data_IF_472987309493
#
_entry.id   IF_472987309493
#
_cell.length_a   1.000
_cell.length_b   1.000
_cell.length_c   1.000
_cell.angle_alpha   90.00
_cell.angle_beta   90.00
_cell.angle_gamma   90.00
#
_symmetry.space_group_name_H-M   'P 1'
#
loop_
_entity.id
_entity.type
_entity.pdbx_description
1 polymer ?
#
# COMPACT_ATOMS: atom_id res chain seq x y z
N UNK A 1 -7.56 11.53 -26.66
CA UNK A 1 -6.52 11.72 -25.22
C UNK A 1 -7.15 11.30 -23.96
N UNK A 2 -6.68 9.81 -23.16
CA UNK A 2 -7.20 9.58 -21.80
C UNK A 2 -6.71 9.53 -20.88
N UNK A 3 -6.68 8.71 -19.99
CA UNK A 3 -6.32 9.04 -18.43
C UNK A 3 -4.89 8.34 -18.38
N UNK A 4 -4.86 7.27 -19.42
CA UNK A 4 -3.89 6.33 -19.08
C UNK A 4 -2.48 7.26 -19.97
N UNK A 5 -2.88 7.52 -21.14
CA UNK A 5 -2.54 8.48 -22.19
C UNK A 5 -1.22 9.30 -21.41
N UNK A 6 -2.58 10.55 -20.41
CA UNK A 6 -1.73 11.81 -19.62
C UNK A 6 -0.75 11.06 -18.36
N UNK A 7 -1.62 10.12 -17.84
CA UNK A 7 -0.25 9.33 -16.37
C UNK A 7 0.86 8.95 -17.14
N UNK A 8 1.55 8.19 -18.38
CA UNK A 8 2.34 8.37 -18.73
C UNK A 8 3.05 9.01 -19.19
N UNK A 9 2.41 9.63 -19.77
CA UNK A 9 3.60 11.39 -20.36
C UNK A 9 3.51 11.86 -18.97
N UNK A 10 2.94 11.97 -17.80
CA UNK A 10 3.46 12.93 -16.58
C UNK A 10 4.26 11.84 -16.06
N UNK A 11 4.67 10.72 -16.01
CA UNK A 11 5.56 9.92 -15.32
C UNK A 11 7.10 10.20 -15.89
N UNK A 12 6.60 10.28 -17.30
CA UNK A 12 7.91 10.54 -18.44
C UNK A 12 8.35 11.98 -17.84
N UNK A 13 7.45 12.67 -17.49
CA UNK A 13 7.98 14.63 -17.68
C UNK A 13 8.20 14.12 -15.69
N UNK A 14 7.67 13.74 -14.94
CA UNK A 14 8.83 13.92 -13.43
C UNK A 14 9.89 12.92 -13.56
N UNK A 15 10.41 11.91 -14.01
CA UNK A 15 11.31 11.40 -14.18
C UNK A 15 12.23 11.84 -14.95
N UNK A 16 12.05 12.55 -16.25
CA UNK A 16 13.24 13.15 -17.15
C UNK A 16 13.50 14.44 -16.92
N UNK A 17 12.52 15.53 -16.28
CA UNK A 17 12.61 16.81 -15.87
C UNK A 17 13.02 16.77 -14.73
N UNK A 18 12.21 16.07 -13.95
CA UNK A 18 12.21 16.39 -12.05
C UNK A 18 11.00 17.04 -11.82
N UNK A 19 10.14 16.98 -12.65
CA UNK A 19 9.01 17.71 -12.25
C UNK A 19 8.24 17.72 -11.40
N UNK A 20 7.24 18.60 -10.73
CA UNK A 20 6.65 18.04 -9.51
C UNK A 20 5.21 17.30 -10.16
N UNK A 21 4.54 16.54 -9.95
CA UNK A 21 3.90 15.92 -10.14
C UNK A 21 2.31 16.05 -10.70
N UNK A 22 1.87 17.45 -9.93
CA UNK A 22 0.81 18.10 -10.42
C UNK A 22 0.83 19.08 -11.59
N UNK A 23 2.84 19.44 -11.49
CA UNK A 23 2.64 20.39 -13.04
C UNK A 23 3.03 19.28 -14.28
N UNK A 24 3.17 18.29 -13.87
CA UNK A 24 3.73 17.65 -15.23
C UNK A 24 2.16 17.11 -15.04
N UNK A 25 1.33 16.94 -14.84
CA UNK A 25 -0.33 16.25 -14.90
C UNK A 25 -0.54 17.73 -16.31
N UNK A 26 -0.78 18.89 -15.83
CA UNK A 26 -1.21 19.87 -16.32
C UNK A 26 -0.26 19.73 -17.68
N UNK A 27 1.00 19.77 -17.47
CA UNK A 27 2.04 20.02 -18.62
C UNK A 27 1.55 18.83 -19.67
N UNK A 28 1.39 17.64 -19.08
CA UNK A 28 1.14 16.25 -20.27
C UNK A 28 0.07 16.36 -21.06
N UNK A 29 -0.86 17.24 -20.45
CA UNK A 29 -2.57 16.90 -20.64
C UNK A 29 -1.99 18.73 -22.03
N UNK A 30 -1.59 19.47 -22.14
CA UNK A 30 -1.01 20.60 -22.47
C UNK A 30 -0.41 19.92 -23.41
N UNK A 31 0.21 19.15 -23.83
CA UNK A 31 1.50 18.74 -24.92
C UNK A 31 0.63 17.49 -25.50
N UNK A 32 -0.38 16.63 -24.97
CA UNK A 32 -1.26 15.61 -25.41
C UNK A 32 -2.47 16.40 -26.42
N UNK A 33 -3.12 17.31 -25.62
CA UNK A 33 -4.32 18.09 -26.24
C UNK A 33 -3.73 18.86 -27.81
N UNK A 34 -2.64 19.15 -27.89
CA UNK A 34 -2.29 20.11 -29.15
C UNK A 34 -2.63 19.16 -30.49
N UNK A 35 -3.42 19.89 -30.92
CA UNK A 35 -3.67 18.96 -32.47
C UNK A 35 -5.46 18.07 -32.25
N UNK A 36 -5.70 18.31 -30.95
CA UNK A 36 -6.98 17.67 -31.13
C UNK A 36 -8.28 18.44 -30.89
N UNK A 37 -9.10 17.94 -32.11
CA UNK A 37 -10.48 18.85 -32.51
C UNK A 37 -11.66 18.77 -31.49
N UNK A 38 -11.17 17.96 -30.79
CA UNK A 38 -12.55 17.54 -30.07
C UNK A 38 -12.54 18.29 -27.99
N UNK A 39 -13.94 18.18 -28.10
CA UNK A 39 -14.08 18.76 -26.53
C UNK A 39 -13.39 17.84 -25.34
N UNK A 40 -12.29 17.97 -24.85
CA UNK A 40 -12.17 17.56 -24.16
C UNK A 40 -12.10 17.98 -22.46
N UNK A 41 -12.81 17.52 -21.40
CA UNK A 41 -12.56 17.95 -20.35
C UNK A 41 -11.13 17.42 -20.06
N UNK A 42 -10.31 18.66 -20.01
CA UNK A 42 -8.76 18.94 -19.57
C UNK A 42 -8.88 18.99 -17.83
N UNK A 43 -9.52 20.06 -17.38
CA UNK A 43 -9.99 19.71 -15.52
C UNK A 43 -9.81 18.66 -14.89
N UNK A 44 -10.46 18.03 -15.70
CA UNK A 44 -11.45 16.63 -15.65
C UNK A 44 -9.81 15.43 -15.14
N UNK A 45 -9.44 15.58 -16.63
CA UNK A 45 -8.14 14.38 -16.99
C UNK A 45 -7.00 15.29 -15.82
N UNK A 46 -6.61 16.70 -16.01
CA UNK A 46 -5.52 16.93 -14.99
C UNK A 46 -6.26 16.47 -13.59
N UNK A 47 -7.10 16.54 -12.66
CA UNK A 47 -7.89 16.34 -11.35
C UNK A 47 -7.38 14.67 -11.17
N UNK A 48 -7.55 14.11 -12.09
CA UNK A 48 -7.51 12.73 -12.31
C UNK A 48 -6.10 11.91 -12.27
N UNK A 49 -5.28 13.18 -13.10
CA UNK A 49 -4.25 12.54 -13.45
C UNK A 49 -3.05 13.08 -11.91
N UNK A 50 -3.46 13.90 -11.43
CA UNK A 50 -2.70 14.28 -10.08
C UNK A 50 -3.58 13.49 -9.12
N UNK A 51 -4.06 12.96 -8.88
CA UNK A 51 -4.88 12.13 -8.53
C UNK A 51 -4.18 11.07 -8.33
N UNK A 52 -3.78 10.01 -9.24
CA UNK A 52 -3.11 9.42 -9.27
C UNK A 52 -1.49 9.13 -9.36
N UNK A 53 -0.90 10.36 -9.72
CA UNK A 53 0.64 10.79 -10.21
C UNK A 53 0.97 10.78 -8.34
N UNK A 54 0.00 11.81 -7.44
CA UNK A 54 0.26 12.15 -5.93
C UNK A 54 0.64 10.34 -4.81
N UNK A 55 0.61 9.89 -5.59
CA UNK A 55 0.36 8.63 -4.27
C UNK A 55 -0.50 8.56 -3.30
N UNK A 56 -0.21 8.24 -2.00
CA UNK A 56 -1.34 8.52 -0.99
C UNK A 56 -0.81 9.61 0.32
N UNK A 57 0.06 10.79 -0.86
CA UNK A 57 0.39 12.36 -0.64
C UNK A 57 1.59 12.15 0.92
N UNK A 58 0.65 12.74 2.04
CA UNK A 58 1.45 12.60 3.42
C UNK A 58 1.47 11.30 4.33
N UNK A 59 0.82 10.12 3.59
CA UNK A 59 1.03 8.84 4.00
C UNK A 59 1.99 7.92 3.05
N UNK A 60 2.55 8.69 2.03
CA UNK A 60 3.64 7.74 1.37
C UNK A 60 4.78 7.14 1.78
N UNK A 61 5.28 8.25 2.61
CA UNK A 61 6.84 8.04 3.23
C UNK A 61 6.41 6.58 3.92
N UNK A 62 5.56 6.48 4.79
CA UNK A 62 5.49 5.23 5.80
C UNK A 62 4.77 4.12 4.78
N UNK A 63 4.55 3.75 3.88
CA UNK A 63 3.83 3.25 3.05
C UNK A 63 5.48 2.47 2.46
N UNK A 64 5.91 3.43 1.99
CA UNK A 64 7.59 3.26 1.10
C UNK A 64 8.57 2.27 2.33
N UNK A 65 8.40 2.96 3.72
CA UNK A 65 9.57 2.49 4.74
C UNK A 65 8.84 1.00 4.89
N UNK A 66 9.78 0.17 4.44
CA UNK A 66 10.29 -1.24 4.91
C UNK A 66 9.82 -1.88 6.02
N UNK A 67 10.36 -0.99 6.83
CA UNK A 67 10.32 -1.23 8.57
C UNK A 67 9.15 -1.11 9.20
N UNK A 68 7.79 -0.02 8.35
CA UNK A 68 6.73 -0.66 8.66
C UNK A 68 5.94 -1.38 8.63
N UNK A 69 5.06 -2.26 9.32
CA UNK A 69 3.90 -2.91 9.55
C UNK A 69 2.65 -2.69 9.27
N UNK A 70 2.01 -1.95 10.06
CA UNK A 70 0.49 -1.20 10.07
C UNK A 70 0.83 -0.06 10.51
N UNK A 71 0.05 1.18 9.93
CA UNK A 71 -0.60 2.10 9.84
C UNK A 71 -1.91 2.37 10.42
N UNK A 72 -2.02 3.28 11.21
CA UNK A 72 -3.43 3.70 11.82
C UNK A 72 -3.61 5.35 11.35
N UNK A 73 -4.97 5.60 11.37
CA UNK A 73 -5.17 7.23 11.32
C UNK A 73 -6.51 7.64 11.66
N UNK A 74 -6.83 7.67 13.03
CA UNK A 74 -7.81 7.38 13.98
C UNK A 74 -8.57 8.89 13.52
N UNK A 75 -7.88 9.55 13.80
CA UNK A 75 -8.40 11.23 13.65
C UNK A 75 -7.06 12.23 12.86
N UNK A 76 -7.86 13.18 12.11
CA UNK A 76 -6.71 13.94 11.32
C UNK A 76 -6.16 14.49 12.27
N UNK A 77 -4.61 14.22 11.54
CA UNK A 77 -3.38 15.37 12.13
C UNK A 77 -2.43 14.60 12.82
N UNK A 78 -2.80 12.95 12.80
CA UNK A 78 -1.96 12.40 13.57
C UNK A 78 -2.05 10.92 13.08
N UNK A 79 -1.15 10.20 12.66
CA UNK A 79 -0.46 9.02 11.91
C UNK A 79 -0.44 8.10 13.51
N UNK A 80 -0.74 6.97 13.22
CA UNK A 80 0.17 6.20 14.49
C UNK A 80 1.07 4.92 12.93
N UNK A 81 1.84 4.30 13.89
CA UNK A 81 2.51 3.03 13.08
C UNK A 81 3.00 1.92 14.24
N UNK A 82 3.50 0.94 13.49
CA UNK A 82 3.78 0.15 14.27
C UNK A 82 5.10 -0.51 13.36
N UNK A 83 6.27 -0.95 13.98
CA UNK A 83 7.41 -1.73 13.56
C UNK A 83 8.02 -2.28 14.42
N UNK A 84 9.25 -2.56 14.23
CA UNK A 84 10.10 -3.84 15.16
C UNK A 84 9.97 -2.93 16.43
N UNK A 85 10.52 -1.59 16.39
CA UNK A 85 11.00 -0.86 18.23
C UNK A 85 9.06 -1.29 18.56
N UNK A 86 8.49 -1.01 18.32
CA UNK A 86 7.26 -0.99 18.65
C UNK A 86 5.78 -0.02 18.06
N UNK A 87 4.94 0.60 18.64
CA UNK A 87 4.10 1.33 18.73
C UNK A 87 4.91 3.10 18.31
N UNK A 88 4.29 3.77 17.63
CA UNK A 88 4.65 5.17 17.23
C UNK A 88 3.59 6.02 17.04
N UNK A 89 3.90 7.45 17.48
CA UNK A 89 2.53 8.12 16.71
C UNK A 89 3.18 9.71 16.34
N UNK A 90 3.15 10.33 15.14
CA UNK A 90 3.73 11.23 14.62
C UNK A 90 2.30 12.30 13.68
N UNK A 91 2.62 13.55 14.33
CA UNK A 91 1.95 14.39 13.59
C UNK A 91 2.37 14.54 12.09
N UNK A 92 0.84 14.86 11.14
CA UNK A 92 0.78 15.05 10.02
C UNK A 92 0.09 15.79 9.88
N UNK A 93 0.59 16.42 8.08
CA UNK A 93 -0.44 17.82 7.70
C UNK A 93 -1.86 16.71 7.18
N UNK A 94 -2.65 16.61 7.77
CA UNK A 94 -3.71 15.86 7.01
C UNK A 94 -5.04 16.11 7.68
N UNK A 95 -5.95 17.20 6.59
CA UNK A 95 -7.07 17.49 7.58
C UNK A 95 -8.26 16.74 7.58
N UNK A 96 -9.14 16.04 7.75
CA UNK A 96 -10.27 15.54 7.87
C UNK A 96 -11.11 15.74 6.15
N UNK A 97 -10.81 16.46 5.68
CA UNK A 97 -11.73 16.75 3.97
C UNK A 97 -10.13 15.96 3.47
N UNK A 98 -9.43 15.94 3.93
CA UNK A 98 -7.83 15.29 2.89
C UNK A 98 -8.36 13.87 3.28
N UNK A 99 -8.01 13.19 4.49
CA UNK A 99 -8.49 12.00 4.80
C UNK A 99 -9.23 11.05 4.10
N UNK A 100 -10.95 12.03 3.88
CA UNK A 100 -11.63 11.43 3.58
C UNK A 100 -11.35 11.54 1.76
N UNK A 101 -10.35 12.23 1.21
CA UNK A 101 -10.43 12.52 -0.30
C UNK A 101 -8.85 11.44 -0.78
N UNK A 102 -8.54 11.03 0.38
CA UNK A 102 -7.43 10.00 0.45
C UNK A 102 -7.85 8.26 0.05
N UNK A 103 -8.92 7.87 1.53
CA UNK A 103 -9.54 7.04 1.31
C UNK A 103 -10.62 6.61 0.30
N UNK A 104 -11.03 7.41 -0.30
CA UNK A 104 -11.92 7.37 -1.70
C UNK A 104 -10.88 7.02 -2.86
N UNK A 105 -9.27 7.71 -2.99
CA UNK A 105 -8.71 7.36 -3.53
C UNK A 105 -7.87 6.11 -3.70
N UNK A 106 -7.73 6.20 -2.20
CA UNK A 106 -7.22 4.13 -2.16
C UNK A 106 -8.74 3.02 -2.46
N UNK A 107 -9.61 3.51 -2.54
CA UNK A 107 -10.90 2.46 -2.92
C UNK A 107 -11.40 2.54 -3.91
N UNK A 108 -10.99 3.32 -4.95
CA UNK A 108 -10.97 3.57 -6.08
C UNK A 108 -10.86 2.28 -7.23
N UNK A 109 -10.03 1.96 -7.00
CA UNK A 109 -9.71 0.45 -7.69
C UNK A 109 -9.70 -1.05 -6.97
N UNK A 110 -10.56 -0.91 -5.89
CA UNK A 110 -11.24 -1.74 -5.35
C UNK A 110 -12.58 -2.26 -5.72
N UNK A 111 -13.46 -1.20 -6.11
CA UNK A 111 -14.87 -1.37 -6.30
C UNK A 111 -15.70 -1.47 -5.66
N UNK A 112 -14.92 -1.23 -4.04
CA UNK A 112 -16.19 -1.34 -3.18
C UNK A 112 -16.59 -0.03 -2.68
N UNK A 113 -17.71 0.04 -1.95
CA UNK A 113 -18.61 0.88 -1.95
C UNK A 113 -18.38 1.57 -0.10
N UNK A 114 -18.30 2.13 -0.09
CA UNK A 114 -18.21 3.14 1.57
C UNK A 114 -19.15 4.44 1.75
N UNK A 115 -19.91 3.99 1.95
CA UNK A 115 -21.11 5.25 2.60
C UNK A 115 -21.77 5.04 3.67
N UNK A 116 -22.97 5.48 4.26
CA UNK A 116 -24.08 5.31 5.54
C UNK A 116 -24.72 3.66 5.54
N UNK A 117 -25.20 3.12 4.43
CA UNK A 117 -25.63 1.47 4.45
C UNK A 117 -24.39 1.02 4.39
N UNK A 118 -23.13 1.47 4.15
CA UNK A 118 -22.00 0.20 4.34
C UNK A 118 -20.88 1.29 5.06
N UNK A 119 -21.60 1.28 6.30
CA UNK A 119 -20.28 1.86 6.78
C UNK A 119 -18.75 1.93 7.45
N UNK A 120 -18.40 0.15 6.63
CA UNK A 120 -17.01 -0.12 7.19
C UNK A 120 -16.78 -0.51 5.64
N UNK A 121 -15.28 -1.00 5.35
CA UNK A 121 -14.58 -1.70 3.93
C UNK A 121 -13.53 -2.62 4.46
N UNK A 122 -13.38 -3.23 4.07
CA UNK A 122 -12.17 -4.40 3.70
C UNK A 122 -11.95 -4.03 2.15
N UNK A 123 -10.35 -3.71 2.03
CA UNK A 123 -10.35 -3.58 0.80
C UNK A 123 -8.26 -4.05 0.74
N UNK A 124 -7.98 -4.26 -0.83
CA UNK A 124 -6.84 -4.12 -0.87
C UNK A 124 -6.15 -3.26 -1.51
N UNK A 125 -5.06 -2.60 -0.87
CA UNK A 125 -4.14 -1.53 -2.60
C UNK A 125 -3.72 -2.01 -2.73
N UNK A 126 -3.27 -1.66 -4.54
CA UNK A 126 -2.07 -2.02 -5.61
C UNK A 126 -0.99 -2.81 -5.04
N UNK A 127 -0.10 -2.26 -3.92
CA UNK A 127 0.86 -3.09 -3.32
C UNK A 127 0.52 -3.68 -2.99
N UNK A 128 -1.21 -4.33 -2.77
CA UNK A 128 -1.32 -5.93 -1.28
C UNK A 128 -1.05 -5.82 -0.23
N UNK A 129 -1.08 -4.50 0.33
CA UNK A 129 -1.84 -4.21 1.83
C UNK A 129 -2.96 -4.13 1.52
N UNK A 130 -3.48 -4.56 3.01
CA UNK A 130 -4.81 -4.46 3.51
C UNK A 130 -5.11 -3.30 4.06
N UNK A 131 -6.08 -2.81 3.91
CA UNK A 131 -6.99 -1.63 3.91
C UNK A 131 -8.21 -1.45 4.62
N UNK A 132 -8.70 -1.18 5.91
CA UNK A 132 -9.87 -1.56 6.57
C UNK A 132 -10.23 -0.09 7.08
N UNK A 133 -11.34 0.49 6.91
CA UNK A 133 -11.82 2.19 7.00
C UNK A 133 -13.05 1.83 7.65
N UNK A 134 -13.38 2.50 8.64
CA UNK A 134 -14.60 2.74 9.52
C UNK A 134 -15.17 4.60 9.52
N UNK A 135 -16.42 4.61 8.74
CA UNK A 135 -16.95 6.13 8.63
C UNK A 135 -17.29 6.58 9.82
N UNK A 136 -17.32 7.94 10.42
CA UNK A 136 -17.92 8.49 11.28
C UNK A 136 -18.73 8.13 11.71
N UNK A 137 -19.91 7.58 11.35
CA UNK A 137 -21.43 7.10 11.18
C UNK A 137 -20.84 5.96 12.76
N UNK A 138 -20.23 5.16 12.53
CA UNK A 138 -19.69 4.38 13.73
C UNK A 138 -18.81 4.82 14.69
N UNK A 139 -17.91 5.50 14.34
CA UNK A 139 -16.88 5.91 14.87
C UNK A 139 -16.67 6.87 15.88
N UNK A 140 -18.16 8.06 15.56
CA UNK A 140 -18.74 9.49 15.88
C UNK A 140 -18.41 10.65 15.44
N UNK A 141 -16.64 10.43 15.69
CA UNK A 141 -15.96 11.89 15.76
C UNK A 141 -15.21 11.85 13.77
N UNK A 142 -14.51 11.09 13.91
CA UNK A 142 -13.86 10.90 12.67
C UNK A 142 -13.56 9.27 12.38
N UNK A 143 -13.10 9.28 10.89
CA UNK A 143 -12.87 8.16 10.18
C UNK A 143 -11.26 7.02 10.96
N UNK A 144 -11.84 6.36 10.67
CA UNK A 144 -10.94 5.70 11.42
C UNK A 144 -10.23 4.53 10.22
N UNK A 145 -9.35 4.72 9.56
CA UNK A 145 -8.28 4.11 9.05
C UNK A 145 -7.03 3.09 9.16
N UNK A 146 -7.28 1.91 8.45
CA UNK A 146 -5.95 0.90 9.12
C UNK A 146 -5.23 0.26 7.74
N UNK A 147 -4.55 0.39 7.99
CA UNK A 147 -3.37 -0.30 7.00
C UNK A 147 -2.44 -1.19 7.07
N UNK A 148 -2.70 -2.18 7.05
CA UNK A 148 -1.55 -3.39 7.10
C UNK A 148 -0.89 -3.76 6.34
N UNK A 149 0.64 -2.96 5.86
CA UNK A 149 1.42 -3.84 4.82
C UNK A 149 1.38 -5.01 4.47
N UNK A 150 1.55 -5.29 3.06
CA UNK A 150 1.98 -6.57 2.48
C UNK A 150 3.50 -6.63 3.03
N UNK A 151 3.84 -7.59 3.91
CA UNK A 151 5.12 -8.12 4.24
C UNK A 151 6.32 -8.76 3.00
N UNK A 152 6.88 -7.24 1.60
CA UNK A 152 7.23 -7.65 0.51
C UNK A 152 8.62 -8.41 1.41
N UNK A 153 9.77 -8.77 2.06
CA UNK A 153 10.54 -9.13 2.56
C UNK A 153 10.62 -11.05 2.80
N UNK A 154 10.69 -11.70 2.28
CA UNK A 154 10.62 -13.52 2.55
C UNK A 154 12.00 -13.63 2.75
N UNK A 155 11.76 -13.62 4.31
CA UNK A 155 13.62 -14.35 5.07
C UNK A 155 14.03 -16.00 4.29
N UNK A 156 15.37 -15.55 3.93
CA UNK A 156 15.64 -17.06 3.95
C UNK A 156 15.44 -18.09 5.09
N UNK A 157 15.57 -19.25 5.14
CA UNK A 157 15.88 -20.69 5.88
C UNK A 157 17.04 -20.02 7.22
N UNK A 158 18.08 -20.01 6.15
CA UNK A 158 19.44 -18.86 7.18
C UNK A 158 19.30 -17.86 7.79
N UNK A 159 18.46 -16.50 7.15
CA UNK A 159 17.82 -15.76 7.95
C UNK A 159 16.95 -16.17 9.34
N UNK A 160 15.81 -17.12 9.43
CA UNK A 160 15.44 -17.40 9.99
C UNK A 160 16.28 -18.21 11.36
N UNK A 161 17.68 -18.80 10.59
CA UNK A 161 19.04 -19.95 12.23
C UNK A 161 19.01 -18.45 12.54
N UNK A 162 19.77 -17.14 11.46
CA UNK A 162 20.34 -16.59 12.24
C UNK A 162 19.08 -15.31 13.60
N UNK A 163 17.90 -15.17 13.12
CA UNK A 163 16.74 -14.58 13.86
C UNK A 163 16.46 -15.84 15.28
N UNK A 164 17.35 -17.20 14.96
CA UNK A 164 16.92 -18.15 16.47
C UNK A 164 15.41 -18.67 16.46
N UNK A 165 15.14 -18.55 15.00
CA UNK A 165 13.93 -18.84 15.20
C UNK A 165 13.61 -20.27 14.39
N UNK A 166 14.84 -20.79 14.09
CA UNK A 166 15.09 -22.12 13.92
C UNK A 166 16.85 -22.77 14.20
N UNK A 167 16.97 -24.14 14.64
CA UNK A 167 18.39 -24.23 14.26
C UNK A 167 18.80 -24.84 13.08
N UNK A 168 20.27 -25.46 12.67
CA UNK A 168 20.81 -25.47 11.59
C UNK A 168 20.42 -26.42 11.32
N UNK A 169 20.20 -27.58 12.04
CA UNK A 169 19.63 -28.99 12.06
C UNK A 169 17.80 -28.90 11.38
N UNK A 170 17.17 -28.19 11.39
CA UNK A 170 16.49 -27.57 11.13
C UNK A 170 16.00 -27.82 9.87
N UNK A 171 16.93 -26.32 9.77
CA UNK A 171 16.78 -25.76 8.02
C UNK A 171 17.16 -26.63 7.54
N UNK A 172 18.06 -27.48 7.65
CA UNK A 172 18.61 -29.04 7.07
C UNK A 172 17.69 -30.06 6.41
N UNK A 173 17.43 -30.09 7.83
CA UNK A 173 16.17 -31.05 7.80
C UNK A 173 14.93 -30.40 6.49
N UNK A 174 14.67 -29.16 6.80
CA UNK A 174 13.68 -28.44 6.35
C UNK A 174 13.93 -28.13 4.34
N UNK A 175 15.33 -28.31 4.19
CA UNK A 175 15.89 -28.16 2.73
C UNK A 175 15.56 -29.44 1.96
N UNK A 176 16.44 -30.68 2.93
CA UNK A 176 16.12 -31.79 2.47
C UNK A 176 14.49 -32.69 1.90
N UNK A 177 13.54 -32.07 3.12
CA UNK A 177 12.28 -32.46 2.43
C UNK A 177 11.65 -31.73 1.48
N UNK A 178 12.01 -30.59 0.88
CA UNK A 178 11.69 -29.73 -0.26
C UNK A 178 11.93 -30.31 -1.51
N UNK A 179 13.81 -30.41 -1.41
CA UNK A 179 13.96 -30.99 -2.52
C UNK A 179 13.49 -32.79 -2.66
N UNK A 180 13.01 -33.76 -1.44
CA UNK A 180 12.65 -34.89 -1.45
C UNK A 180 11.12 -34.17 -1.97
N UNK A 181 10.38 -33.30 -2.32
CA UNK A 181 9.39 -33.00 -2.84
C UNK A 181 8.13 -33.74 -1.75
N UNK A 182 8.32 -33.74 -0.44
CA UNK A 182 7.41 -34.13 0.60
C UNK A 182 6.64 -33.10 0.85
N UNK A 183 5.55 -33.60 1.18
CA UNK A 183 4.23 -32.47 2.24
C UNK A 183 4.87 -32.29 3.43
N UNK A 184 4.78 -31.41 3.52
CA UNK A 184 5.17 -29.99 4.60
C UNK A 184 3.89 -29.45 5.16
N UNK A 185 3.74 -29.40 6.80
CA UNK A 185 2.93 -29.29 7.34
C UNK A 185 3.22 -28.29 8.36
N UNK A 186 2.76 -26.87 8.34
CA UNK A 186 3.46 -25.87 9.10
C UNK A 186 1.94 -25.06 9.80
N UNK A 187 1.86 -25.72 11.40
CA UNK A 187 1.04 -25.49 12.35
C UNK A 187 1.39 -24.46 13.21
N UNK A 188 0.57 -23.94 14.15
CA UNK A 188 1.00 -23.24 15.49
C UNK A 188 -0.31 -21.52 15.70
N UNK A 189 -0.09 -21.32 16.70
CA UNK A 189 -1.02 -20.06 16.78
C UNK A 189 -0.89 -18.93 16.18
N UNK A 190 -1.85 -17.97 16.36
CA UNK A 190 -1.66 -16.61 15.58
C UNK A 190 0.01 -15.90 16.00
N UNK A 191 0.48 -15.29 15.16
CA UNK A 191 1.63 -14.71 14.95
C UNK A 191 2.93 -15.51 15.92
N UNK A 192 2.65 -16.83 15.79
CA UNK A 192 3.84 -17.90 15.59
C UNK A 192 4.86 -17.75 14.83
N UNK A 193 4.48 -16.85 13.73
CA UNK A 193 5.64 -17.00 12.39
C UNK A 193 5.57 -18.40 11.39
N UNK A 194 4.10 -18.67 11.36
CA UNK A 194 3.40 -20.06 10.07
C UNK A 194 3.31 -19.16 8.83
N UNK A 195 3.13 -18.09 8.38
CA UNK A 195 3.72 -17.25 6.91
C UNK A 195 4.42 -17.33 7.07
N UNK A 196 5.61 -16.48 7.52
CA UNK A 196 6.89 -16.37 7.36
C UNK A 196 7.85 -17.69 7.10
N UNK A 197 7.44 -18.77 7.56
CA UNK A 197 8.18 -20.22 7.62
C UNK A 197 8.01 -20.56 6.28
N UNK A 198 6.32 -20.49 5.86
CA UNK A 198 5.91 -20.90 4.18
C UNK A 198 6.25 -20.66 3.73
N UNK A 199 6.60 -18.95 3.54
CA UNK A 199 7.21 -18.63 2.17
C UNK A 199 9.04 -18.48 2.64
N UNK A 200 9.40 -18.69 3.21
CA UNK A 200 10.57 -19.31 3.30
C UNK A 200 11.00 -20.86 2.71
N UNK A 201 10.06 -21.28 2.86
CA UNK A 201 10.29 -22.82 2.48
C UNK A 201 9.59 -22.92 0.80
N UNK A 202 8.37 -21.63 0.49
CA UNK A 202 8.53 -21.46 -0.90
C UNK A 202 9.38 -20.97 -1.64
N UNK A 203 10.09 -20.20 -0.87
CA UNK A 203 11.40 -19.44 -1.74
C UNK A 203 13.06 -20.25 -1.99
N UNK A 204 12.55 -21.27 -0.99
CA UNK A 204 13.37 -22.46 -1.32
C UNK A 204 13.27 -23.48 -2.51
N UNK A 205 12.43 -23.34 -2.57
CA UNK A 205 11.09 -24.47 -3.43
C UNK A 205 11.71 -24.67 -5.10
N UNK A 206 12.31 -22.96 -5.49
CA UNK A 206 12.68 -22.32 -6.66
C UNK A 206 14.30 -22.42 -6.81
#
# INVERSE_FOLDING_TARGET
>A
MNLSEVLDRSRELVRSRGLDPAFAAVQAVDELAEGLSESIDEERLIAEANLELSGFEVIQPFLDDPSIEELWINRPGELRFANASGHQVVAIDLTAKQLRLLVLRMLRHSGRRLDRLTPFVDADLPDGSRLHVVIPEITRDHWSVNIRKFARKTLSLDQLVSGGSLDESQALQLRRAITASKSILVSGATHSGKTTLLRSLLATSR
#
